data_IF_072955207024
#
_entry.id   IF_072955207024
#
_cell.length_a   1.000
_cell.length_b   1.000
_cell.length_c   1.000
_cell.angle_alpha   90.00
_cell.angle_beta   90.00
_cell.angle_gamma   90.00
#
_symmetry.space_group_name_H-M   'P 1'
#
loop_
_entity.id
_entity.type
_entity.pdbx_description
1 polymer ?
#
# COMPACT_ATOMS: atom_id res chain seq x y z
N UNK A 1 3.49 -34.46 -2.30
CA UNK A 1 2.93 -34.84 -0.74
C UNK A 1 1.79 -33.44 -0.54
N UNK A 2 0.95 -34.73 -0.20
CA UNK A 2 -0.48 -33.83 -0.24
C UNK A 2 -0.65 -33.87 1.30
N UNK A 3 -0.90 -32.24 1.52
CA UNK A 3 -0.61 -32.10 2.95
C UNK A 3 -2.44 -32.16 3.69
N UNK A 4 -2.65 -32.25 4.68
CA UNK A 4 -3.95 -32.44 5.15
C UNK A 4 -5.01 -31.49 4.60
N UNK A 5 -5.98 -32.08 4.52
CA UNK A 5 -6.94 -30.91 4.44
C UNK A 5 -7.40 -29.54 5.60
N UNK A 6 -7.36 -30.04 7.15
CA UNK A 6 -7.17 -29.55 7.76
C UNK A 6 -6.08 -28.44 7.68
N UNK A 7 -5.08 -28.39 7.76
CA UNK A 7 -4.35 -27.23 7.27
C UNK A 7 -4.33 -25.98 6.61
N UNK A 8 -4.54 -27.17 5.31
CA UNK A 8 -5.32 -26.17 3.84
C UNK A 8 -6.42 -24.98 4.38
N UNK A 9 -7.21 -25.72 4.79
CA UNK A 9 -8.82 -24.76 5.59
C UNK A 9 -8.73 -23.76 6.34
N UNK A 10 -7.63 -24.08 7.70
CA UNK A 10 -6.88 -23.08 8.48
C UNK A 10 -5.85 -22.45 7.81
N UNK A 11 -5.47 -22.28 6.88
CA UNK A 11 -4.87 -21.27 6.08
C UNK A 11 -5.46 -20.29 5.49
N UNK A 12 -6.82 -20.56 5.00
CA UNK A 12 -7.99 -19.89 4.40
C UNK A 12 -8.40 -18.84 5.18
N UNK A 13 -8.91 -19.59 6.26
CA UNK A 13 -9.73 -18.95 7.71
C UNK A 13 -8.81 -17.57 7.97
N UNK A 14 -7.49 -18.03 8.05
CA UNK A 14 -6.23 -16.59 8.46
C UNK A 14 -6.28 -15.78 7.16
N UNK A 15 -5.92 -16.34 6.07
CA UNK A 15 -6.00 -15.66 5.12
C UNK A 15 -7.32 -14.41 4.94
N UNK A 16 -8.77 -15.38 4.97
CA UNK A 16 -9.93 -14.12 5.25
C UNK A 16 -9.47 -13.04 6.44
N UNK A 17 -8.95 -13.42 7.39
CA UNK A 17 -9.46 -12.57 8.51
C UNK A 17 -8.03 -11.12 8.38
N UNK A 18 -6.97 -12.03 7.70
CA UNK A 18 -6.02 -10.84 7.57
C UNK A 18 -6.47 -9.66 6.05
N UNK A 19 -7.29 -10.45 5.27
CA UNK A 19 -7.79 -9.97 4.44
C UNK A 19 -8.90 -8.41 4.23
N UNK A 20 -9.77 -9.17 5.43
CA UNK A 20 -11.31 -8.56 6.26
C UNK A 20 -10.00 -6.91 6.93
N UNK A 21 -9.03 -7.34 7.66
CA UNK A 21 -7.95 -6.29 8.53
C UNK A 21 -7.51 -5.38 7.68
N UNK A 22 -7.03 -5.82 6.57
CA UNK A 22 -6.23 -4.76 5.68
C UNK A 22 -6.83 -4.29 4.45
N UNK A 23 -8.29 -4.86 4.30
CA UNK A 23 -8.92 -3.95 3.46
C UNK A 23 -9.53 -3.01 4.61
N UNK A 24 -9.71 -3.05 5.86
CA UNK A 24 -10.59 -2.44 6.35
C UNK A 24 -10.09 -0.57 6.53
N UNK A 25 -8.10 -1.21 6.91
CA UNK A 25 -7.26 -0.27 6.88
C UNK A 25 -7.12 0.52 5.69
N UNK A 26 -7.36 -0.33 4.50
CA UNK A 26 -7.46 0.55 3.08
C UNK A 26 -8.38 1.58 2.91
N UNK A 27 -9.94 1.04 3.23
CA UNK A 27 -11.01 1.82 3.13
C UNK A 27 -11.05 2.85 4.60
N UNK A 28 -10.64 2.36 5.49
CA UNK A 28 -9.93 3.97 6.53
C UNK A 28 -8.97 4.91 5.93
N UNK A 29 -7.98 4.60 5.11
CA UNK A 29 -6.83 5.51 4.56
C UNK A 29 -7.26 6.01 3.40
N UNK A 30 -8.12 5.43 2.44
CA UNK A 30 -9.14 6.67 1.46
C UNK A 30 -9.47 7.44 2.18
N UNK A 31 -10.75 7.27 3.51
CA UNK A 31 -10.91 8.45 4.12
C UNK A 31 -10.40 9.55 4.42
N UNK A 32 -8.79 9.08 5.02
CA UNK A 32 -8.45 9.43 5.13
C UNK A 32 -7.66 10.75 4.60
N UNK A 33 -7.64 10.39 3.05
CA UNK A 33 -7.30 10.97 2.08
C UNK A 33 -8.00 12.49 1.14
N UNK A 34 -9.14 12.49 2.17
CA UNK A 34 -9.24 14.19 2.01
C UNK A 34 -9.02 15.05 2.40
N UNK A 35 -8.42 14.81 3.77
CA UNK A 35 -7.62 16.24 4.26
C UNK A 35 -6.80 16.55 3.52
N UNK A 36 -5.78 15.56 2.92
CA UNK A 36 -4.46 16.19 2.05
C UNK A 36 -5.19 16.73 0.62
N UNK A 37 -6.30 16.40 0.24
CA UNK A 37 -6.99 17.25 -0.76
C UNK A 37 -6.96 18.40 -0.38
N UNK A 38 -6.92 18.91 0.71
CA UNK A 38 -7.10 20.27 1.13
C UNK A 38 -6.61 20.92 0.47
N UNK A 39 -6.69 22.40 -0.48
CA UNK A 39 -5.89 22.99 -0.97
C UNK A 39 -4.90 24.02 0.14
N UNK A 40 -5.18 24.21 1.16
CA UNK A 40 -4.60 24.73 2.15
C UNK A 40 -3.29 24.25 3.20
N UNK A 41 -3.92 22.37 2.98
CA UNK A 41 -2.57 21.77 3.72
C UNK A 41 -1.46 21.40 2.60
N UNK A 42 -0.46 21.86 3.10
CA UNK A 42 1.07 21.45 2.09
C UNK A 42 1.08 20.15 3.13
N UNK A 43 1.12 18.64 2.50
CA UNK A 43 1.83 17.62 2.99
C UNK A 43 2.67 17.48 2.30
N UNK A 44 3.76 17.07 3.42
CA UNK A 44 5.43 16.44 3.38
C UNK A 44 5.25 15.22 2.52
N UNK A 45 6.46 14.71 2.06
CA UNK A 45 7.07 13.67 0.84
C UNK A 45 6.74 12.23 2.25
N UNK A 46 7.00 12.77 3.46
CA UNK A 46 7.12 11.38 4.39
C UNK A 46 5.57 11.31 4.88
N UNK A 47 5.05 12.28 4.96
CA UNK A 47 3.63 12.10 5.09
C UNK A 47 2.60 11.43 3.77
N UNK A 48 2.99 12.03 2.89
CA UNK A 48 2.34 11.66 1.26
C UNK A 48 2.71 9.70 1.33
N UNK A 49 4.13 9.56 1.52
CA UNK A 49 4.34 8.16 1.41
C UNK A 49 3.79 7.40 2.86
N UNK A 50 3.61 8.12 3.83
CA UNK A 50 3.08 7.05 5.21
C UNK A 50 1.49 7.03 4.75
N UNK A 51 0.91 8.06 4.27
CA UNK A 51 -0.76 7.84 4.01
C UNK A 51 -0.98 7.05 2.83
N UNK A 52 0.20 7.00 1.58
CA UNK A 52 -0.41 6.39 0.57
C UNK A 52 -0.38 4.81 0.47
N UNK A 53 0.61 4.34 1.33
CA UNK A 53 1.53 3.29 1.52
C UNK A 53 0.17 2.31 1.63
N UNK A 54 -0.89 3.02 2.74
CA UNK A 54 -2.40 2.26 3.34
C UNK A 54 -3.74 2.12 1.73
N UNK A 55 -3.19 3.50 1.25
CA UNK A 55 -4.63 3.69 0.10
C UNK A 55 -4.14 3.08 -1.15
N UNK A 56 -3.35 2.94 -1.53
CA UNK A 56 -2.73 2.61 -2.68
C UNK A 56 -3.17 0.82 -3.03
N UNK A 57 -4.14 0.55 -2.24
CA UNK A 57 -4.80 -0.90 -2.42
C UNK A 57 -4.26 -2.19 -2.95
N UNK A 58 -2.46 -1.86 -2.80
CA UNK A 58 -1.77 -2.80 -2.84
C UNK A 58 -1.92 -4.11 -1.60
N UNK A 59 -1.37 -3.71 -0.05
CA UNK A 59 -1.80 -4.68 0.24
C UNK A 59 -2.77 -5.45 0.32
N UNK A 60 -3.77 -5.01 0.57
CA UNK A 60 -5.17 -6.31 0.54
C UNK A 60 -5.10 -7.25 -1.36
N UNK A 61 -4.90 -6.63 -2.41
CA UNK A 61 -4.54 -7.07 -3.45
C UNK A 61 -3.30 -8.43 -3.16
N UNK A 62 -2.47 -8.06 -2.69
CA UNK A 62 -1.26 -9.27 -1.87
C UNK A 62 -2.06 -10.17 -0.92
N UNK A 63 -3.10 -10.13 -0.25
CA UNK A 63 -3.13 -10.83 0.89
C UNK A 63 -4.60 -11.51 0.12
N UNK A 64 -5.18 -11.08 -0.88
CA UNK A 64 -6.10 -11.69 -1.70
C UNK A 64 -5.16 -12.74 -2.46
N UNK A 65 -4.34 -12.31 -3.13
CA UNK A 65 -3.33 -13.17 -4.42
C UNK A 65 -3.31 -14.64 -3.84
N UNK A 66 -2.63 -14.49 -2.46
CA UNK A 66 -2.29 -15.54 -1.37
C UNK A 66 -3.30 -16.41 -0.81
N UNK A 67 -4.52 -16.36 -1.24
CA UNK A 67 -5.38 -17.06 -0.72
C UNK A 67 -5.74 -18.30 -1.50
N UNK A 68 -5.34 -19.51 -0.24
CA UNK A 68 -5.68 -20.64 -1.11
C UNK A 68 -3.89 -21.29 -1.34
N UNK A 69 -3.12 -20.18 -0.90
CA UNK A 69 -1.51 -20.42 -0.89
C UNK A 69 -1.36 -21.46 0.46
N UNK A 70 -0.25 -22.06 0.82
CA UNK A 70 0.59 -22.47 1.44
C UNK A 70 1.59 -21.56 2.61
N UNK A 71 1.29 -20.32 1.93
CA UNK A 71 2.00 -19.12 2.77
C UNK A 71 1.27 -18.40 4.04
N UNK A 72 0.74 -19.37 4.64
CA UNK A 72 -0.17 -18.59 5.45
C UNK A 72 0.27 -18.43 6.53
N UNK A 73 0.99 -19.09 7.40
CA UNK A 73 1.60 -19.51 8.77
C UNK A 73 2.13 -18.22 9.27
N UNK A 74 3.14 -18.09 8.66
CA UNK A 74 4.24 -16.80 9.11
C UNK A 74 4.83 -15.88 8.34
N UNK A 75 4.72 -16.06 6.92
CA UNK A 75 4.96 -15.43 5.60
C UNK A 75 4.83 -14.08 5.19
N UNK A 76 3.72 -13.43 5.94
CA UNK A 76 3.31 -11.70 5.98
C UNK A 76 3.98 -11.00 7.57
N UNK A 77 4.78 -12.22 8.26
CA UNK A 77 5.42 -11.37 9.01
C UNK A 77 7.18 -11.73 9.54
N UNK A 78 7.80 -12.53 8.16
CA UNK A 78 8.65 -12.41 8.02
C UNK A 78 9.08 -11.23 7.63
N UNK A 79 10.46 -10.69 8.54
CA UNK A 79 10.81 -9.11 8.38
C UNK A 79 11.62 -8.81 6.87
N UNK A 80 11.85 -9.74 5.98
CA UNK A 80 12.18 -9.59 4.61
C UNK A 80 11.06 -9.21 3.72
N UNK A 81 9.77 -10.23 4.18
CA UNK A 81 8.37 -9.92 3.35
C UNK A 81 8.05 -8.61 3.68
N UNK A 82 8.37 -8.17 4.56
CA UNK A 82 7.35 -7.00 4.95
C UNK A 82 8.42 -5.80 4.46
N UNK A 83 9.76 -5.85 4.69
CA UNK A 83 10.54 -5.06 3.34
C UNK A 83 10.21 -5.05 2.03
N UNK A 84 9.93 -6.07 1.60
CA UNK A 84 9.81 -6.16 0.68
C UNK A 84 8.44 -5.88 0.60
N UNK A 85 7.46 -5.99 0.95
CA UNK A 85 5.73 -5.78 0.13
C UNK A 85 6.31 -3.97 0.25
N UNK A 86 6.58 -3.56 1.47
CA UNK A 86 6.79 -1.86 1.62
C UNK A 86 7.63 -1.23 0.59
N UNK A 87 8.90 -1.84 0.29
CA UNK A 87 9.29 -1.46 -1.06
C UNK A 87 8.45 -1.67 -2.64
N UNK A 88 7.62 -2.76 -2.73
CA UNK A 88 6.84 -3.07 -3.82
C UNK A 88 5.68 -2.20 -3.75
N UNK A 89 5.14 -1.45 -2.40
CA UNK A 89 3.71 -0.74 -2.79
C UNK A 89 4.82 0.75 -2.85
N UNK A 90 5.49 1.12 -2.64
CA UNK A 90 6.18 2.44 -2.50
C UNK A 90 6.72 2.58 -4.37
N UNK A 91 6.64 1.18 -4.92
CA UNK A 91 7.09 1.49 -6.75
C UNK A 91 5.48 1.55 -6.97
N UNK A 92 4.47 0.68 -6.63
CA UNK A 92 3.11 0.94 -7.11
C UNK A 92 2.86 2.54 -6.83
N UNK A 93 2.89 2.99 -5.88
CA UNK A 93 3.11 4.46 -5.61
C UNK A 93 3.19 5.20 -6.52
N UNK A 94 4.38 5.37 -6.49
CA UNK A 94 5.38 5.87 -8.01
C UNK A 94 4.61 5.69 -8.88
N UNK A 95 4.39 4.22 -9.76
CA UNK A 95 3.71 4.36 -11.02
C UNK A 95 2.40 4.65 -11.23
N UNK A 96 1.50 4.85 -10.27
CA UNK A 96 -0.16 5.62 -10.38
C UNK A 96 0.31 6.98 -9.76
N UNK A 97 1.06 7.55 -9.41
CA UNK A 97 1.26 8.91 -9.54
C UNK A 97 0.99 9.27 -10.74
N UNK A 98 1.97 8.65 -11.96
CA UNK A 98 2.23 9.13 -13.28
C UNK A 98 0.59 9.09 -14.20
N UNK A 99 -0.89 8.43 -13.59
CA UNK A 99 -1.38 8.38 -14.40
C UNK A 99 -2.88 9.15 -13.58
N UNK A 100 -2.81 10.50 -13.40
CA UNK A 100 -4.03 11.36 -13.22
C UNK A 100 -4.74 11.20 -11.97
N UNK A 101 -3.86 10.81 -10.93
CA UNK A 101 -4.83 11.54 -9.77
C UNK A 101 -4.65 13.06 -9.29
N UNK A 102 -5.56 13.90 -8.34
CA UNK A 102 -5.51 14.90 -8.30
C UNK A 102 -4.37 14.86 -6.53
N UNK A 103 -3.49 13.75 -6.56
CA UNK A 103 -2.92 13.78 -5.21
C UNK A 103 -1.69 13.77 -5.54
N UNK A 104 -0.75 14.18 -6.62
CA UNK A 104 0.51 13.99 -6.86
C UNK A 104 1.43 14.07 -6.41
N UNK A 105 2.60 13.39 -6.45
CA UNK A 105 3.92 13.67 -5.41
C UNK A 105 4.63 15.32 -5.80
N UNK A 106 4.46 15.31 -7.11
CA UNK A 106 5.13 16.11 -7.63
C UNK A 106 5.04 17.66 -7.28
N UNK A 107 3.78 18.21 -6.95
CA UNK A 107 3.74 19.21 -6.26
C UNK A 107 4.14 19.62 -5.47
N UNK A 108 4.79 18.20 -4.00
CA UNK A 108 5.36 18.70 -2.75
C UNK A 108 7.13 18.56 -3.16
N UNK A 109 7.29 17.58 -3.97
CA UNK A 109 8.35 17.58 -4.90
C UNK A 109 8.88 18.91 -5.18
N UNK A 110 8.42 19.50 -6.19
CA UNK A 110 8.26 21.23 -6.55
C UNK A 110 8.15 22.11 -4.97
N UNK A 111 7.53 21.81 -4.19
CA UNK A 111 7.66 22.78 -3.11
C UNK A 111 8.79 23.05 -1.91
N UNK A 112 9.00 21.59 -2.15
CA UNK A 112 10.03 21.04 -0.86
C UNK A 112 11.23 21.58 -1.42
N UNK A 113 12.31 20.98 -2.61
CA UNK A 113 13.04 21.47 -3.25
C UNK A 113 13.17 22.77 -4.51
N UNK A 114 11.98 23.09 -4.32
CA UNK A 114 12.06 24.78 -5.23
C UNK A 114 11.96 24.38 -6.47
N UNK A 115 11.91 23.43 -7.09
CA UNK A 115 11.62 22.89 -8.78
C UNK A 115 10.55 23.03 -9.26
N UNK A 116 10.59 23.49 -10.23
CA UNK A 116 9.66 23.83 -10.97
C UNK A 116 9.34 21.93 -11.84
N UNK A 117 8.19 22.00 -12.49
CA UNK A 117 7.39 20.08 -12.90
C UNK A 117 8.64 19.36 -13.12
N UNK A 118 9.80 19.89 -14.36
CA UNK A 118 10.67 19.31 -15.06
C UNK A 118 11.26 19.38 -14.53
N UNK A 119 12.48 20.35 -13.21
CA UNK A 119 13.00 19.38 -12.04
C UNK A 119 12.64 18.23 -11.50
N UNK A 120 11.29 18.45 -11.11
CA UNK A 120 10.74 17.05 -10.02
C UNK A 120 10.45 15.85 -10.93
N UNK A 121 10.19 15.56 -12.08
CA UNK A 121 10.26 14.43 -12.72
C UNK A 121 11.52 13.61 -13.41
N UNK A 122 12.91 14.60 -13.13
CA UNK A 122 14.32 14.22 -13.66
C UNK A 122 15.01 13.72 -12.42
#
# INVERSE_FOLDING_TARGET
MRYPESHFLKGIDAGIQRFIEVFAKYTDSVVDQVVHRDPDYITTVDEFFAMRRHAVRAEPSYVASALGSDLYSDFFEDPYVVKLYKAAIDLVILWNENDDDALNIDPMIMHHHQFDLAGALN
#
